data_IF_361554137596
#
_entry.id   IF_361554137596
#
_cell.length_a   1.000
_cell.length_b   1.000
_cell.length_c   1.000
_cell.angle_alpha   90.00
_cell.angle_beta   90.00
_cell.angle_gamma   90.00
#
_symmetry.space_group_name_H-M   'P 1'
#
loop_
_entity.id
_entity.type
_entity.pdbx_description
1 polymer ?
#
# COMPACT_ATOMS: atom_id res chain seq x y z
N UNK A 1 -2.91 -13.32 19.88
CA UNK A 1 -2.93 -11.59 20.46
C UNK A 1 -2.77 -11.15 19.19
N UNK A 2 -1.46 -11.24 18.49
CA UNK A 2 -1.09 -10.61 17.53
C UNK A 2 -1.28 -11.45 16.02
N UNK A 3 -2.21 -10.77 15.62
CA UNK A 3 -1.93 -11.55 13.95
C UNK A 3 -1.31 -10.96 13.25
N UNK A 4 0.07 -10.99 13.19
CA UNK A 4 1.23 -10.49 12.73
C UNK A 4 1.41 -10.31 11.38
N UNK A 5 0.27 -11.14 10.10
CA UNK A 5 0.60 -11.57 9.41
C UNK A 5 -0.26 -10.33 8.26
N UNK A 6 -1.01 -9.67 8.64
CA UNK A 6 -2.01 -9.35 7.83
C UNK A 6 -3.04 -8.17 8.30
N UNK A 7 -2.73 -6.73 7.33
CA UNK A 7 -3.26 -5.37 7.72
C UNK A 7 -4.41 -5.32 6.54
N UNK A 8 -5.42 -5.07 7.46
CA UNK A 8 -6.77 -4.95 6.66
C UNK A 8 -7.36 -3.71 6.74
N UNK A 9 -7.34 -2.83 5.43
CA UNK A 9 -7.52 -1.60 5.08
C UNK A 9 -8.66 -1.03 4.44
N UNK A 10 -9.49 0.17 4.52
CA UNK A 10 -10.40 0.77 3.74
C UNK A 10 -9.89 2.17 3.11
N UNK A 11 -9.36 2.36 2.04
CA UNK A 11 -9.05 3.71 1.77
C UNK A 11 -10.48 4.31 0.38
N UNK A 12 -10.54 5.50 0.14
CA UNK A 12 -11.65 6.28 -0.63
C UNK A 12 -11.02 5.84 -2.02
N UNK A 13 -11.33 6.03 -3.03
CA UNK A 13 -10.83 5.39 -4.37
C UNK A 13 -10.05 7.09 -4.87
N UNK A 14 -10.53 7.87 -4.14
CA UNK A 14 -10.05 9.44 -4.52
C UNK A 14 -8.80 10.00 -3.54
N UNK A 15 -8.36 8.89 -2.61
CA UNK A 15 -7.27 9.45 -1.40
C UNK A 15 -6.13 8.85 -2.65
N UNK A 16 -5.03 9.72 -2.25
CA UNK A 16 -3.60 9.71 -3.45
C UNK A 16 -2.92 8.28 -2.44
N UNK A 17 -2.03 7.68 -3.47
CA UNK A 17 -1.14 6.80 -2.94
C UNK A 17 -0.18 6.74 -1.55
N UNK A 18 -0.01 8.33 -1.07
CA UNK A 18 0.48 8.53 -0.12
C UNK A 18 -0.38 8.29 1.41
N UNK A 19 -1.50 8.46 1.26
CA UNK A 19 -2.37 7.64 2.44
C UNK A 19 -1.94 6.50 2.77
N UNK A 20 -1.33 5.64 2.30
CA UNK A 20 -0.98 3.94 2.14
C UNK A 20 -0.08 3.84 3.20
N UNK A 21 1.08 4.68 2.09
CA UNK A 21 2.51 4.62 3.10
C UNK A 21 2.78 5.37 4.69
N UNK A 22 1.51 6.39 4.46
CA UNK A 22 1.22 7.04 5.82
C UNK A 22 0.90 6.30 7.13
N UNK A 23 -0.89 5.39 6.37
CA UNK A 23 -1.09 4.52 7.01
C UNK A 23 -0.06 2.91 7.63
N UNK A 24 0.78 2.76 6.64
CA UNK A 24 1.87 1.72 7.17
C UNK A 24 2.63 2.40 8.10
N UNK A 25 3.26 3.59 7.91
CA UNK A 25 4.51 3.98 8.52
C UNK A 25 3.50 4.08 10.16
N UNK A 26 2.18 4.70 10.52
CA UNK A 26 1.30 4.51 11.84
C UNK A 26 1.49 3.23 12.41
N UNK A 27 1.55 1.84 11.60
CA UNK A 27 1.69 0.85 12.02
C UNK A 27 3.08 0.03 12.58
N UNK A 28 4.10 1.23 11.93
CA UNK A 28 5.54 0.66 12.33
C UNK A 28 6.25 0.05 11.49
N UNK A 29 6.05 0.38 10.16
CA UNK A 29 6.27 0.08 8.88
C UNK A 29 7.24 0.96 8.56
N UNK A 30 8.26 1.40 8.83
CA UNK A 30 8.98 2.69 7.74
C UNK A 30 8.84 2.59 6.46
N UNK A 31 8.94 3.69 5.35
CA UNK A 31 9.06 4.03 4.31
C UNK A 31 10.82 3.84 3.85
N UNK A 32 11.36 2.95 2.94
CA UNK A 32 13.01 2.61 2.72
C UNK A 32 13.05 1.28 3.63
N UNK A 33 12.35 0.53 4.40
CA UNK A 33 12.79 -0.71 4.79
C UNK A 33 11.83 -1.78 4.11
N UNK A 34 11.12 -1.67 3.39
CA UNK A 34 10.12 -2.25 2.60
C UNK A 34 9.64 -1.81 1.12
N UNK A 35 9.61 -2.73 0.51
CA UNK A 35 8.74 -2.58 -1.03
C UNK A 35 7.20 -3.07 -0.53
N UNK A 36 6.89 -2.16 -1.39
CA UNK A 36 5.39 -2.39 -1.53
C UNK A 36 4.47 -2.66 -2.88
N UNK A 37 4.44 -4.07 -2.72
CA UNK A 37 3.66 -4.88 -4.23
C UNK A 37 2.50 -5.39 -4.23
N UNK A 38 2.00 -4.84 -5.44
CA UNK A 38 0.50 -5.10 -6.26
C UNK A 38 1.10 -7.06 -6.62
N UNK A 39 -0.36 -7.46 -6.32
CA UNK A 39 -0.12 -9.08 -6.89
C UNK A 39 -0.44 -9.19 -8.60
N UNK A 40 -1.63 -8.16 -8.89
CA UNK A 40 -1.75 -8.58 -10.20
C UNK A 40 -2.77 -6.77 -10.73
N UNK A 41 -1.78 -6.38 -11.81
CA UNK A 41 -0.16 -6.64 -12.24
C UNK A 41 0.29 -6.18 -11.37
N UNK A 42 1.75 -7.06 -11.68
CA UNK A 42 2.57 -6.98 -10.14
C UNK A 42 3.05 -5.40 -10.25
N UNK A 43 3.17 -4.90 -9.72
CA UNK A 43 3.67 -3.38 -9.66
C UNK A 43 4.53 -3.05 -8.40
N UNK A 44 5.81 -2.48 -8.07
CA UNK A 44 6.19 -1.63 -7.08
C UNK A 44 5.19 -0.20 -6.68
N UNK A 45 4.83 -0.53 -6.48
CA UNK A 45 4.06 0.93 -5.46
C UNK A 45 4.68 2.20 -5.09
N UNK A 46 6.06 1.74 -4.32
CA UNK A 46 6.96 2.47 -3.91
C UNK A 46 7.77 3.68 -5.17
N UNK A 47 7.90 2.97 -6.16
CA UNK A 47 8.57 3.85 -7.38
C UNK A 47 6.61 4.25 -8.06
N UNK A 48 5.74 4.74 -7.86
CA UNK A 48 5.13 5.19 -8.30
C UNK A 48 4.49 6.48 -7.62
N UNK A 49 3.80 7.61 -8.44
CA UNK A 49 3.55 8.96 -8.05
C UNK A 49 2.61 9.17 -7.03
N UNK A 50 3.14 9.17 -6.07
CA UNK A 50 2.61 9.68 -4.82
C UNK A 50 0.96 10.48 -4.53
N UNK A 51 1.24 11.34 -5.57
CA UNK A 51 -0.01 11.84 -5.39
C UNK A 51 -1.36 11.23 -6.33
N UNK A 52 -0.92 10.24 -7.32
CA UNK A 52 -1.67 9.68 -7.76
C UNK A 52 -2.61 8.83 -6.54
N UNK A 53 -4.28 8.49 -7.13
CA UNK A 53 -5.42 8.29 -6.56
C UNK A 53 -5.18 6.81 -6.55
N UNK A 54 -5.57 5.87 -5.81
CA UNK A 54 -6.08 4.29 -5.97
C UNK A 54 -6.96 4.11 -7.35
N UNK A 55 -7.87 5.02 -7.53
CA UNK A 55 -8.57 4.77 -8.92
C UNK A 55 -7.63 5.12 -10.03
N UNK A 56 -6.86 6.62 -10.11
CA UNK A 56 -5.84 5.89 -11.39
C UNK A 56 -5.07 5.30 -11.34
N UNK A 57 -4.64 4.69 -10.04
CA UNK A 57 -3.53 3.19 -10.02
C UNK A 57 -4.46 1.91 -9.83
N UNK A 58 -5.34 2.03 -10.55
CA UNK A 58 -6.78 0.66 -10.18
C UNK A 58 -6.54 -0.13 -9.10
N UNK A 59 -6.36 0.87 -8.12
CA UNK A 59 -6.03 -0.23 -6.94
C UNK A 59 -7.82 -0.44 -5.95
N UNK A 60 -8.72 -0.92 -6.59
CA UNK A 60 -10.10 -1.72 -6.59
C UNK A 60 -10.45 -2.24 -7.13
N UNK A 61 -11.74 -2.76 -6.45
CA UNK A 61 -12.47 -2.73 -5.13
C UNK A 61 -11.59 -3.01 -4.00
N UNK A 62 -11.34 -4.39 -4.35
CA UNK A 62 -10.62 -5.43 -3.09
C UNK A 62 -8.66 -5.67 -3.87
N UNK A 63 -7.51 -5.10 -3.00
CA UNK A 63 -6.78 -5.71 -3.85
C UNK A 63 -5.84 -6.21 -2.75
N UNK A 64 -4.87 -7.01 -2.78
CA UNK A 64 -4.19 -7.62 -1.78
C UNK A 64 -2.70 -7.05 -2.35
N UNK A 65 -1.85 -6.23 -1.39
CA UNK A 65 -0.45 -6.05 -1.34
C UNK A 65 0.55 -6.91 -0.40
N UNK A 66 1.95 -6.50 -1.05
CA UNK A 66 2.51 -7.55 -0.11
C UNK A 66 3.78 -6.30 0.22
N UNK A 67 3.86 -6.66 1.29
CA UNK A 67 5.13 -5.66 2.29
C UNK A 67 6.11 -6.38 1.88
N UNK A 68 7.50 -6.23 1.31
CA UNK A 68 8.86 -7.38 1.05
C UNK A 68 10.20 -6.74 1.51
N UNK A 69 10.16 -7.21 2.57
CA UNK A 69 11.82 -6.07 3.28
C UNK A 69 12.42 -5.93 2.47
N UNK A 70 13.41 -5.14 2.20
CA UNK A 70 14.31 -4.44 1.61
C UNK A 70 15.92 -5.56 1.76
#
# INVERSE_FOLDING_TARGET
PNDEGILLRRFRIKDPLQMLFDYLTSQGRMFGEYKILSTYPKRDLTQLNRLDTFEQLKLYPQEQLILEAL
#
